data_IF_745896952250
#
_entry.id   IF_745896952250
#
_cell.length_a   1.000
_cell.length_b   1.000
_cell.length_c   1.000
_cell.angle_alpha   90.00
_cell.angle_beta   90.00
_cell.angle_gamma   90.00
#
_symmetry.space_group_name_H-M   'P 1'
#
loop_
_entity.id
_entity.type
_entity.pdbx_description
1 polymer ?
#
# COMPACT_ATOMS: atom_id res chain seq x y z
N UNK A 1 -15.75 -8.06 -6.71
CA UNK A 1 -15.56 -9.51 -6.34
C UNK A 1 -14.47 -9.99 -5.66
N UNK A 2 -13.16 -9.92 -6.86
CA UNK A 2 -11.92 -9.92 -6.53
C UNK A 2 -10.79 -9.81 -5.19
N UNK A 3 -11.06 -8.66 -4.85
CA UNK A 3 -10.51 -8.09 -3.37
C UNK A 3 -11.70 -8.89 -2.32
N UNK A 4 -12.72 -9.13 -2.46
CA UNK A 4 -13.31 -10.59 -1.30
C UNK A 4 -13.03 -11.51 -1.32
N UNK A 5 -12.94 -12.29 -2.33
CA UNK A 5 -12.36 -13.63 -2.75
C UNK A 5 -11.05 -13.97 -2.07
N UNK A 6 -10.03 -12.79 -2.21
CA UNK A 6 -8.90 -12.95 -1.64
C UNK A 6 -8.57 -12.45 -0.17
N UNK A 7 -9.50 -11.96 0.41
CA UNK A 7 -9.00 -11.80 1.47
C UNK A 7 -9.92 -12.79 2.43
N UNK A 8 -11.26 -13.13 2.53
CA UNK A 8 -11.98 -13.79 2.88
C UNK A 8 -11.24 -15.15 2.85
N UNK A 9 -10.46 -15.80 2.15
CA UNK A 9 -9.71 -16.75 1.94
C UNK A 9 -8.55 -16.59 2.94
N UNK A 10 -8.50 -17.39 4.29
CA UNK A 10 -7.56 -17.19 5.20
C UNK A 10 -6.32 -17.31 4.23
N UNK A 11 -5.14 -15.97 4.21
CA UNK A 11 -4.30 -16.47 3.80
C UNK A 11 -3.19 -16.71 4.15
N UNK A 12 -2.81 -18.24 3.72
CA UNK A 12 -1.93 -18.84 4.54
C UNK A 12 -0.80 -18.37 4.30
N UNK A 13 -0.11 -18.33 5.52
CA UNK A 13 1.67 -17.78 5.82
C UNK A 13 2.26 -17.68 4.27
N UNK A 14 2.02 -19.42 3.67
CA UNK A 14 2.87 -19.63 2.75
C UNK A 14 2.09 -18.92 1.11
N UNK A 15 0.83 -18.08 1.05
CA UNK A 15 0.48 -17.80 0.18
C UNK A 15 1.15 -16.05 0.24
N UNK A 16 0.96 -15.84 1.26
CA UNK A 16 1.35 -14.10 1.56
C UNK A 16 2.40 -14.29 1.21
N UNK A 17 3.71 -15.20 1.34
CA UNK A 17 5.23 -15.06 1.24
C UNK A 17 5.07 -15.14 -0.11
N UNK A 18 4.70 -16.39 -1.01
CA UNK A 18 4.23 -16.12 -2.33
C UNK A 18 4.09 -14.93 -3.20
N UNK A 19 2.79 -14.44 -3.06
CA UNK A 19 2.39 -12.96 -3.48
C UNK A 19 3.62 -11.83 -3.20
N UNK A 20 4.12 -11.85 -2.02
CA UNK A 20 4.93 -10.70 -1.81
C UNK A 20 6.12 -11.19 -2.65
N UNK A 21 7.00 -12.10 -2.60
CA UNK A 21 8.13 -12.56 -3.38
C UNK A 21 7.51 -12.35 -5.08
N UNK A 22 6.43 -12.75 -5.86
CA UNK A 22 6.09 -12.00 -6.80
C UNK A 22 5.91 -10.70 -7.17
N UNK A 23 5.28 -10.27 -6.33
CA UNK A 23 5.25 -8.25 -6.51
C UNK A 23 6.77 -8.09 -6.23
N UNK A 24 7.61 -8.01 -5.33
CA UNK A 24 8.17 -7.41 -5.31
C UNK A 24 9.84 -8.01 -6.36
N UNK A 25 9.34 -9.30 -7.17
CA UNK A 25 10.15 -9.91 -7.88
C UNK A 25 9.79 -8.90 -9.58
N UNK A 26 8.45 -8.56 -9.59
CA UNK A 26 8.06 -7.91 -10.97
C UNK A 26 8.68 -6.36 -10.62
N UNK A 27 8.39 -5.69 -9.40
CA UNK A 27 9.41 -4.65 -8.85
C UNK A 27 10.92 -4.33 -9.73
N UNK A 28 11.57 -5.58 -8.91
CA UNK A 28 12.75 -5.25 -9.69
C UNK A 28 13.01 -5.75 -10.80
N UNK A 29 12.17 -6.35 -11.70
CA UNK A 29 12.87 -6.86 -13.07
C UNK A 29 12.67 -5.06 -13.95
N UNK A 30 11.30 -4.68 -13.56
CA UNK A 30 10.85 -3.26 -14.02
C UNK A 30 12.11 -2.25 -13.80
N UNK A 31 12.49 -2.12 -12.80
CA UNK A 31 13.30 -1.15 -12.19
C UNK A 31 14.63 -1.09 -12.64
N UNK A 32 15.11 -2.44 -12.39
CA UNK A 32 16.59 -3.08 -13.85
C UNK A 32 16.36 -2.73 -14.87
N UNK A 33 14.92 -2.92 -15.76
CA UNK A 33 14.60 -2.54 -16.80
C UNK A 33 14.85 -1.44 -17.27
N UNK A 34 14.41 -0.46 -16.70
CA UNK A 34 14.55 1.01 -16.72
C UNK A 34 15.99 1.26 -16.34
N UNK A 35 16.71 0.63 -15.64
CA UNK A 35 18.40 1.02 -15.45
C UNK A 35 18.70 0.63 -16.26
N UNK A 36 18.57 -0.26 -17.18
CA UNK A 36 19.38 -0.41 -18.38
C UNK A 36 19.09 0.42 -19.58
N UNK A 37 17.89 1.20 -19.54
CA UNK A 37 17.83 2.32 -20.35
C UNK A 37 18.43 3.59 -20.09
N UNK A 38 19.39 3.41 -19.38
CA UNK A 38 19.95 4.54 -18.76
C UNK A 38 19.29 5.21 -17.42
N UNK A 39 18.10 4.83 -16.98
CA UNK A 39 17.59 5.56 -15.63
C UNK A 39 18.51 4.96 -14.05
N UNK A 40 18.80 6.32 -13.69
CA UNK A 40 19.60 6.65 -12.59
C UNK A 40 19.26 6.50 -10.91
N UNK A 41 18.08 7.45 -11.43
CA UNK A 41 17.07 8.32 -10.35
C UNK A 41 15.61 8.18 -10.06
N UNK A 42 15.12 7.70 -8.81
CA UNK A 42 14.37 6.81 -8.67
C UNK A 42 13.49 7.61 -7.52
N UNK A 43 12.02 7.60 -7.78
CA UNK A 43 11.40 8.06 -6.68
C UNK A 43 10.24 7.69 -6.51
N UNK A 44 10.07 6.75 -5.29
CA UNK A 44 8.88 6.40 -4.67
C UNK A 44 8.07 6.70 -3.60
N UNK A 45 6.83 6.46 -3.41
CA UNK A 45 6.15 6.60 -2.17
C UNK A 45 6.30 4.65 -2.04
N UNK A 46 5.93 4.75 -0.77
CA UNK A 46 5.50 3.20 -0.23
C UNK A 46 3.56 3.15 -0.14
N UNK A 47 3.52 1.83 0.02
CA UNK A 47 2.52 1.59 -0.20
C UNK A 47 1.49 2.30 1.04
N UNK A 48 0.42 3.54 1.12
CA UNK A 48 -0.35 3.50 2.43
C UNK A 48 -1.28 2.81 2.73
N UNK A 49 -2.06 2.93 3.92
CA UNK A 49 -3.11 2.40 4.33
C UNK A 49 -3.86 2.38 3.81
N UNK A 50 -4.15 1.32 2.84
CA UNK A 50 -5.25 0.86 2.04
C UNK A 50 -5.97 0.01 3.21
N UNK A 51 -6.25 -0.68 3.90
CA UNK A 51 -7.32 -1.09 4.87
C UNK A 51 -8.16 -0.06 5.36
N UNK A 52 -7.75 1.69 5.74
CA UNK A 52 -8.25 2.78 6.13
C UNK A 52 -9.73 3.00 5.49
N UNK A 53 -8.84 2.33 4.07
CA UNK A 53 -9.89 3.22 2.56
C UNK A 53 -11.53 3.18 2.98
N UNK A 54 -12.31 4.39 3.11
CA UNK A 54 -13.91 3.67 2.52
C UNK A 54 -14.14 2.76 2.23
N UNK A 55 -13.76 2.67 0.72
CA UNK A 55 -13.85 1.78 -0.39
C UNK A 55 -13.21 0.21 0.21
N UNK A 56 -12.83 0.31 1.01
CA UNK A 56 -12.00 -1.04 1.06
C UNK A 56 -13.29 -1.62 1.95
N UNK A 57 -13.10 -0.83 2.90
CA UNK A 57 -14.06 -1.02 4.29
C UNK A 57 -15.79 -1.70 3.97
N UNK A 58 -16.17 -0.59 3.16
CA UNK A 58 -17.23 -1.07 2.63
C UNK A 58 -17.22 -1.94 1.54
N UNK A 59 -16.12 -2.38 1.04
CA UNK A 59 -16.39 -4.14 0.07
C UNK A 59 -16.05 -4.91 0.85
N UNK A 60 -15.03 -5.17 1.87
CA UNK A 60 -14.81 -6.38 2.82
C UNK A 60 -15.90 -6.29 3.91
N UNK A 61 -16.88 -5.53 3.98
CA UNK A 61 -17.98 -5.26 5.18
C UNK A 61 -17.37 -5.23 6.17
N UNK A 62 -16.30 -4.70 6.42
CA UNK A 62 -15.60 -4.55 7.90
C UNK A 62 -15.95 -3.23 8.54
N UNK A 63 -16.54 -3.08 9.45
CA UNK A 63 -17.13 -2.02 10.45
C UNK A 63 -16.22 -1.18 11.32
N UNK A 64 -14.98 -2.02 11.36
CA UNK A 64 -13.38 -1.21 12.14
C UNK A 64 -13.10 -0.17 11.37
N UNK A 65 -11.93 0.70 11.57
CA UNK A 65 -11.68 1.82 11.55
C UNK A 65 -10.60 1.52 10.45
N UNK A 66 -9.78 0.29 10.47
CA UNK A 66 -9.43 -0.07 9.11
C UNK A 66 -8.94 -1.72 9.43
N UNK A 67 -9.37 -2.27 7.87
CA UNK A 67 -9.02 -4.25 7.91
C UNK A 67 -7.56 -4.09 7.85
N UNK A 68 -7.73 -5.23 9.55
CA UNK A 68 -6.48 -5.46 9.99
C UNK A 68 -5.09 -6.38 9.04
N UNK A 69 -6.14 -7.45 8.60
CA UNK A 69 -5.13 -8.21 7.83
C UNK A 69 -4.40 -7.34 6.51
N UNK A 70 -5.24 -6.53 5.87
CA UNK A 70 -4.78 -5.98 4.49
C UNK A 70 -3.64 -4.67 5.15
N UNK A 71 -3.88 -4.33 6.60
CA UNK A 71 -2.90 -3.98 7.12
C UNK A 71 -1.51 -4.15 7.54
N UNK A 72 -1.31 -5.47 8.64
CA UNK A 72 -0.36 -6.19 8.29
C UNK A 72 0.51 -5.95 6.79
N UNK A 73 -0.43 -7.03 5.58
CA UNK A 73 0.60 -7.57 4.84
C UNK A 73 0.81 -6.03 4.30
N UNK A 74 0.61 -4.69 4.09
CA UNK A 74 1.01 -3.55 3.99
C UNK A 74 2.36 -2.96 4.42
N UNK A 75 2.54 -3.17 6.00
CA UNK A 75 3.28 -2.93 6.73
C UNK A 75 4.50 -3.73 6.28
N UNK A 76 4.23 -4.95 5.71
CA UNK A 76 4.95 -6.06 5.54
C UNK A 76 5.79 -6.23 4.00
N UNK A 77 4.87 -5.75 3.13
CA UNK A 77 5.04 -5.21 1.87
C UNK A 77 6.15 -4.22 1.85
N UNK A 78 5.97 -3.05 2.92
CA UNK A 78 6.85 -1.66 3.07
C UNK A 78 8.13 -1.81 3.50
N UNK A 79 8.18 -3.29 4.50
CA UNK A 79 9.80 -3.46 4.98
C UNK A 79 10.21 -4.52 4.10
N UNK A 80 9.81 -4.96 2.75
CA UNK A 80 10.43 -6.02 2.39
C UNK A 80 11.04 -4.76 1.17
N UNK A 81 9.90 -4.05 0.56
CA UNK A 81 10.66 -3.34 -0.91
C UNK A 81 11.93 -1.84 -0.38
N UNK A 82 11.38 -1.48 0.59
CA UNK A 82 12.76 -1.16 1.54
C UNK A 82 14.15 -1.73 1.52
N UNK A 83 13.96 -3.42 1.78
CA UNK A 83 15.29 -4.19 1.34
C UNK A 83 15.47 -4.46 0.23
N UNK A 84 14.60 -4.87 -0.90
CA UNK A 84 14.85 -4.37 -2.11
C UNK A 84 15.33 -3.20 -2.87
N UNK A 85 15.03 -2.32 -2.61
CA UNK A 85 15.44 -1.14 -2.38
C UNK A 85 17.34 -1.06 -2.25
N UNK A 86 17.54 -1.04 -1.04
CA UNK A 86 19.06 -0.95 -0.47
C UNK A 86 19.74 -2.41 -0.97
N UNK A 87 18.82 -3.28 -1.54
CA UNK A 87 19.74 -4.31 -2.68
C UNK A 87 20.20 -3.90 -3.76
N UNK A 88 19.33 -3.41 -4.73
CA UNK A 88 19.18 -2.61 -5.95
C UNK A 88 20.68 -0.98 -5.95
N UNK A 89 20.41 -0.45 -5.03
CA UNK A 89 21.49 0.36 -4.82
C UNK A 89 23.00 -0.13 -4.24
N UNK A 90 23.00 -1.20 -3.77
CA UNK A 90 24.31 -1.62 -3.48
C UNK A 90 24.57 -2.64 -5.02
N UNK A 91 24.26 -3.45 -5.83
CA UNK A 91 24.23 -3.90 -6.97
C UNK A 91 24.05 -3.32 -8.27
N UNK A 92 23.37 -1.80 -8.48
CA UNK A 92 23.52 -0.97 -9.48
C UNK A 92 24.09 0.19 -9.81
N UNK A 93 25.21 0.15 -10.22
CA UNK A 93 26.30 1.55 -10.02
C UNK A 93 25.32 2.80 -10.31
N UNK A 94 25.63 3.69 -9.77
CA UNK A 94 24.62 5.04 -9.32
C UNK A 94 23.49 5.08 -9.87
N UNK A 95 23.28 3.93 -9.00
CA UNK A 95 21.42 3.78 -8.81
C UNK A 95 21.34 4.51 -7.57
N UNK A 96 20.29 5.71 -7.60
CA UNK A 96 19.99 6.28 -6.51
C UNK A 96 18.44 6.27 -6.26
N UNK A 97 18.05 6.29 -5.26
CA UNK A 97 16.37 6.38 -4.84
C UNK A 97 16.38 6.77 -3.62
N UNK A 98 15.35 7.31 -3.73
CA UNK A 98 14.44 8.12 -2.43
C UNK A 98 12.70 7.57 -2.51
N UNK A 99 12.39 7.04 -1.16
CA UNK A 99 10.95 6.37 -0.79
C UNK A 99 10.60 7.60 0.12
N UNK A 100 9.31 8.29 -0.15
CA UNK A 100 8.53 8.42 0.40
C UNK A 100 7.84 7.92 1.58
N UNK A 101 7.57 8.38 2.88
CA UNK A 101 6.87 7.30 3.72
C UNK A 101 5.33 7.59 3.89
N UNK A 102 4.80 7.66 2.82
CA UNK A 102 3.76 7.92 2.51
C UNK A 102 2.29 7.37 3.51
N UNK A 103 2.70 6.08 3.47
CA UNK A 103 2.02 5.15 4.43
C UNK A 103 2.11 5.79 6.31
N UNK A 104 3.20 6.33 6.52
CA UNK A 104 3.09 6.71 7.92
C UNK A 104 2.29 8.23 8.07
N UNK A 105 2.58 9.17 6.91
CA UNK A 105 1.98 10.44 6.98
C UNK A 105 0.68 10.39 6.25
N UNK A 106 0.06 9.22 5.49
CA UNK A 106 -1.50 9.33 5.38
C UNK A 106 -2.26 8.61 6.58
N UNK A 107 -1.51 7.93 7.96
CA UNK A 107 -1.97 7.41 8.83
C UNK A 107 -2.42 8.18 9.35
N UNK A 108 -1.29 8.89 9.66
CA UNK A 108 -0.98 10.19 10.70
C UNK A 108 -2.06 11.08 10.64
N UNK A 109 -2.70 11.39 9.16
CA UNK A 109 -3.57 12.27 8.97
C UNK A 109 -4.90 12.14 8.84
N UNK A 110 -4.94 10.21 8.61
CA UNK A 110 -6.02 9.42 9.53
C UNK A 110 -6.60 9.70 10.57
N UNK A 111 -5.55 9.15 11.62
CA UNK A 111 -5.82 9.56 12.73
C UNK A 111 -5.75 10.48 13.74
N UNK A 112 -5.27 11.51 13.22
CA UNK A 112 -5.19 13.10 13.89
C UNK A 112 -5.23 14.08 13.04
N UNK A 113 -6.33 14.03 12.28
CA UNK A 113 -7.14 14.59 10.95
C UNK A 113 -7.26 16.44 11.41
N UNK A 114 -7.92 16.04 12.84
CA UNK A 114 -8.23 17.73 13.00
C UNK A 114 -6.40 18.50 13.64
N UNK A 115 -5.29 17.98 13.61
CA UNK A 115 -4.29 18.13 13.74
C UNK A 115 -3.56 18.81 12.02
N UNK A 116 -4.18 18.66 11.30
CA UNK A 116 -4.08 18.76 9.57
C UNK A 116 -5.29 19.63 9.16
N UNK A 117 -6.30 19.89 9.70
CA UNK A 117 -7.23 20.65 9.46
C UNK A 117 -8.21 19.69 8.53
N UNK A 118 -8.40 18.67 8.59
CA UNK A 118 -9.39 17.60 8.22
C UNK A 118 -10.20 17.52 9.25
N UNK A 119 -11.36 17.99 8.92
CA UNK A 119 -12.84 17.68 9.93
C UNK A 119 -13.74 16.14 9.78
N UNK A 120 -13.13 15.44 9.02
CA UNK A 120 -13.46 13.89 8.83
C UNK A 120 -12.07 13.26 8.06
N UNK A 121 -11.99 12.34 8.28
CA UNK A 121 -11.26 10.96 8.06
C UNK A 121 -11.24 9.64 7.64
N UNK A 122 -12.27 9.62 8.34
CA UNK A 122 -12.83 8.02 8.24
C UNK A 122 -14.01 8.05 6.89
N UNK A 123 -14.87 8.62 6.77
CA UNK A 123 -16.28 8.80 5.83
C UNK A 123 -15.13 9.89 4.50
N UNK A 124 -16.24 9.02 3.25
CA UNK A 124 -15.94 9.71 1.38
C UNK A 124 -16.34 10.93 1.47
N UNK A 125 -16.02 11.60 0.77
CA UNK A 125 -16.42 12.81 0.85
C UNK A 125 -17.89 12.98 0.36
N UNK A 126 -17.99 11.67 -1.02
CA UNK A 126 -19.09 11.59 -1.86
C UNK A 126 -19.23 9.89 -1.86
N UNK A 127 -20.22 9.73 -2.38
CA UNK A 127 -20.20 8.07 -2.96
C UNK A 127 -21.97 7.57 -1.84
N UNK A 128 -22.09 6.17 -1.70
CA UNK A 128 -22.98 5.84 -0.36
C UNK A 128 -22.95 4.77 0.13
N UNK A 129 -23.97 3.60 0.78
CA UNK A 129 -22.92 3.11 1.56
C UNK A 129 -22.48 3.18 2.87
N UNK A 130 -22.10 2.20 3.68
CA UNK A 130 -20.97 2.51 4.75
C UNK A 130 -19.80 3.05 4.46
N UNK A 131 -19.86 4.19 5.39
CA UNK A 131 -18.60 4.98 5.15
C UNK A 131 -18.28 6.10 3.77
N UNK A 132 -19.96 6.04 3.37
CA UNK A 132 -19.82 6.65 2.10
C UNK A 132 -18.83 5.64 0.52
N UNK A 133 -18.38 4.28 1.17
CA UNK A 133 -17.39 3.56 0.45
C UNK A 133 -17.95 2.92 -1.02
N UNK A 134 -19.12 2.99 -1.39
CA UNK A 134 -19.64 2.84 -2.81
C UNK A 134 -19.08 4.05 -3.99
N UNK A 135 -18.35 3.42 -4.91
CA UNK A 135 -18.42 3.96 -5.87
C UNK A 135 -19.90 4.77 -6.76
N UNK A 136 -20.55 5.41 -5.88
CA UNK A 136 -21.94 6.08 -6.78
C UNK A 136 -21.69 7.36 -7.16
N UNK A 137 -21.20 8.10 -6.38
CA UNK A 137 -20.26 9.39 -7.36
C UNK A 137 -19.27 9.12 -8.53
#
# INVERSE_FOLDING_TARGET
QLLKDNINKTISPAFKELYMREILGNISIHLKTIYNEGGRKFAFQNLGPLGCQPHVRFTLKDKGLCVKELQDMLVLHNAEFSKLMQQLESQLPEFKYSVYDFYSSAYQRFLNGQKFGFKETQIACCGSGDFHGDFTC
#
